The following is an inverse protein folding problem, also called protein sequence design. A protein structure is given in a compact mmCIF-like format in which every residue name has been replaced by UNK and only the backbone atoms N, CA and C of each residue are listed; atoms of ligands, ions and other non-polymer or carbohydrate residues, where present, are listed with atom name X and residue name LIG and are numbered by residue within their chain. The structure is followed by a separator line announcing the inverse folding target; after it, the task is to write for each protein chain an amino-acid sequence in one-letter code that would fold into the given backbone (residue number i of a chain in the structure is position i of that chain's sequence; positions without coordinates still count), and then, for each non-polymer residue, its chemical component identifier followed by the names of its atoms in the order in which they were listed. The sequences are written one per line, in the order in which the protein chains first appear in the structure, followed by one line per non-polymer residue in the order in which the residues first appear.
data_IF_969203881367
#
_entry.id   IF_969203881367
#
_cell.length_a   1.000
_cell.length_b   1.000
_cell.length_c   1.000
_cell.angle_alpha   90.00
_cell.angle_beta   90.00
_cell.angle_gamma   90.00
#
_symmetry.space_group_name_H-M   'P 1'
#
loop_
_entity.id
_entity.type
_entity.pdbx_description
1 polymer ?
#
# COMPACT_ATOMS: atom_id res chain seq x y z
N UNK A 1 8.72 -23.03 1.87
CA UNK A 1 7.10 -22.21 1.78
C UNK A 1 7.40 -20.80 0.86
N UNK A 2 6.55 -21.18 -0.26
CA UNK A 2 6.51 -20.16 -0.98
C UNK A 2 5.38 -18.82 -0.18
N UNK A 3 5.88 -17.82 -0.87
CA UNK A 3 4.59 -16.37 0.12
C UNK A 3 3.63 -16.18 -0.35
N UNK A 4 2.58 -16.33 0.48
CA UNK A 4 1.02 -15.45 -0.12
C UNK A 4 1.42 -14.80 -0.76
N UNK A 5 0.57 -14.68 -2.54
CA UNK A 5 0.47 -13.69 -3.62
C UNK A 5 -0.92 -12.28 -2.92
N UNK A 6 -0.23 -11.47 -3.00
CA UNK A 6 -1.49 -10.22 -2.74
C UNK A 6 -1.61 -9.48 -3.95
N UNK A 7 -2.70 -8.94 -4.44
CA UNK A 7 -3.03 -7.65 -4.94
C UNK A 7 -1.93 -6.44 -4.60
N UNK A 8 -1.94 -5.41 -5.48
CA UNK A 8 -1.45 -4.17 -5.02
C UNK A 8 -1.98 -3.36 -4.08
N UNK A 9 -3.70 -3.59 -4.31
CA UNK A 9 -4.34 -2.56 -3.54
C UNK A 9 -4.13 -3.49 -2.13
N UNK A 10 -4.42 -4.54 -1.57
CA UNK A 10 -4.03 -6.12 -0.40
C UNK A 10 -2.50 -5.36 -0.11
N UNK A 11 -1.24 -5.21 -0.78
CA UNK A 11 -0.24 -4.34 -0.33
C UNK A 11 -0.59 -3.52 0.14
N UNK A 12 -0.71 -2.22 -0.25
CA UNK A 12 -1.31 -0.84 0.45
C UNK A 12 -1.99 -1.46 1.78
N UNK A 13 -2.98 -1.60 1.33
CA UNK A 13 -3.73 -2.00 3.07
C UNK A 13 -2.76 -2.91 3.73
N UNK A 14 -1.96 -3.83 3.70
CA UNK A 14 -1.25 -4.71 4.65
C UNK A 14 0.18 -3.71 5.11
N UNK A 15 0.36 -3.08 4.14
CA UNK A 15 1.59 -1.47 4.51
C UNK A 15 0.84 -0.63 5.75
N UNK A 16 -0.48 -0.21 5.17
CA UNK A 16 -0.81 1.16 6.40
C UNK A 16 -1.46 0.42 7.16
N UNK A 17 -1.87 -0.40 7.57
CA UNK A 17 -2.14 -1.12 8.59
C UNK A 17 -0.89 -1.84 9.25
N UNK A 18 0.19 -1.64 9.18
CA UNK A 18 1.93 -1.99 9.69
C UNK A 18 2.27 -0.74 9.94
N UNK A 19 1.86 0.45 9.08
CA UNK A 19 2.38 1.38 9.58
C UNK A 19 2.27 2.19 10.71
N UNK A 20 1.26 1.97 11.59
CA UNK A 20 1.20 3.02 13.01
C UNK A 20 2.24 2.03 13.75
N UNK A 21 2.86 1.14 13.61
CA UNK A 21 3.96 0.31 14.51
C UNK A 21 5.12 -0.16 14.48
N UNK A 22 5.48 1.53 13.67
CA UNK A 22 6.85 1.52 12.80
C UNK A 22 7.53 2.77 13.99
N UNK A 23 8.68 2.70 14.34
CA UNK A 23 8.97 3.89 14.96
C UNK A 23 9.41 4.73 14.18
N UNK A 24 9.31 6.19 14.82
CA UNK A 24 8.81 7.08 13.98
C UNK A 24 7.65 7.59 13.71
N UNK A 25 6.50 6.69 13.44
CA UNK A 25 5.39 6.87 12.54
C UNK A 25 4.78 8.35 13.27
N UNK A 26 3.91 9.25 12.56
CA UNK A 26 3.41 10.27 12.72
C UNK A 26 1.88 9.92 12.16
N UNK A 27 0.62 10.85 13.27
CA UNK A 27 -0.62 10.14 12.54
C UNK A 27 -0.87 11.08 11.28
N UNK A 28 -1.20 10.21 10.75
CA UNK A 28 -1.73 10.73 8.87
C UNK A 28 -0.59 10.11 7.85
N UNK A 29 0.49 9.31 8.48
CA UNK A 29 1.16 9.36 7.51
C UNK A 29 0.43 7.76 6.86
N UNK A 30 0.21 7.95 5.53
CA UNK A 30 -0.09 6.76 4.36
C UNK A 30 0.23 6.74 3.15
N UNK A 31 0.85 5.36 2.84
CA UNK A 31 0.98 4.99 1.92
C UNK A 31 -0.57 4.80 0.51
N UNK A 32 -0.41 5.16 -0.71
CA UNK A 32 -1.28 5.16 -1.23
C UNK A 32 -0.91 4.17 -2.91
N UNK A 33 -1.72 4.16 -3.55
CA UNK A 33 -1.29 3.65 -5.18
C UNK A 33 -1.25 5.10 -6.09
N UNK A 34 -0.21 5.16 -6.74
CA UNK A 34 -0.14 6.53 -7.33
C UNK A 34 -0.49 5.91 -8.58
N UNK A 35 -1.26 7.57 -9.33
CA UNK A 35 -2.27 8.43 -8.71
C UNK A 35 -3.47 7.69 -7.73
N UNK A 36 -3.53 8.75 -6.82
CA UNK A 36 -4.37 8.06 -5.71
C UNK A 36 -6.08 7.54 -6.25
N UNK A 37 -6.75 6.57 -6.01
CA UNK A 37 -7.68 6.11 -6.61
C UNK A 37 -7.41 5.48 -7.74
N UNK A 38 -5.97 4.93 -8.25
CA UNK A 38 -5.85 3.87 -9.06
C UNK A 38 -6.00 2.20 -8.13
N UNK A 39 -5.74 1.59 -9.57
CA UNK A 39 -5.83 0.08 -8.77
C UNK A 39 -4.48 -0.84 -9.58
N UNK A 40 -4.27 -1.77 -9.26
CA UNK A 40 -3.19 -2.65 -9.61
C UNK A 40 -2.78 -3.06 -11.01
N UNK A 41 -3.73 -2.47 -11.91
CA UNK A 41 -3.88 -1.99 -13.06
C UNK A 41 -3.45 -1.21 -13.88
N UNK A 42 -3.70 0.18 -13.14
CA UNK A 42 -3.35 1.68 -13.48
C UNK A 42 -2.63 2.36 -12.70
N UNK A 43 -2.24 1.96 -11.53
CA UNK A 43 -0.56 2.62 -10.94
C UNK A 43 0.22 2.42 -11.54
N UNK A 44 1.01 3.27 -11.68
CA UNK A 44 2.32 3.85 -11.65
C UNK A 44 3.79 3.99 -10.63
N UNK A 45 3.25 3.52 -9.49
CA UNK A 45 3.57 3.53 -8.65
C UNK A 45 3.39 3.42 -7.16
N UNK A 46 3.80 4.14 -5.90
CA UNK A 46 2.79 4.49 -4.93
C UNK A 46 3.40 5.83 -4.58
N UNK A 47 2.38 6.23 -3.70
CA UNK A 47 2.15 8.13 -2.99
C UNK A 47 2.73 7.79 -1.09
N UNK A 48 2.92 8.79 -1.21
CA UNK A 48 3.09 8.99 0.15
C UNK A 48 2.70 10.17 1.06
N UNK A 49 2.20 10.47 2.16
CA UNK A 49 1.79 11.54 2.47
C UNK A 49 2.50 11.94 4.02
N UNK A 50 2.82 12.30 4.69
CA UNK A 50 3.44 13.84 3.92
C UNK A 50 4.58 13.57 3.32
N UNK A 51 5.16 13.42 1.81
CA UNK A 51 6.12 12.95 1.57
C UNK A 51 7.71 13.72 2.12
N UNK A 52 7.62 13.32 3.15
CA UNK A 52 9.21 14.09 3.88
C UNK A 52 10.18 12.89 3.94
N UNK A 53 11.67 13.09 3.61
CA UNK A 53 12.49 12.00 4.13
C UNK A 53 12.05 11.09 5.28
N UNK A 54 12.11 11.43 6.52
CA UNK A 54 11.79 10.59 7.72
C UNK A 54 10.29 9.42 7.52
N UNK A 55 9.49 10.13 6.63
CA UNK A 55 7.99 9.44 6.40
C UNK A 55 8.88 8.55 5.15
N UNK A 56 9.18 8.95 4.31
CA UNK A 56 9.96 7.79 3.66
C UNK A 56 10.47 6.40 4.17
N UNK A 57 11.59 6.89 4.96
CA UNK A 57 12.53 5.83 6.04
C UNK A 57 11.25 4.65 6.59
N UNK A 58 10.16 5.74 7.24
CA UNK A 58 9.38 4.87 8.21
C UNK A 58 8.30 4.16 7.11
N UNK A 59 7.88 4.45 5.83
CA UNK A 59 7.11 3.85 4.83
C UNK A 59 7.88 2.16 4.25
N UNK A 60 9.38 3.03 4.03
CA UNK A 60 10.14 2.08 3.50
C UNK A 60 10.10 0.97 4.55
N UNK A 61 10.53 0.98 5.82
CA UNK A 61 10.46 -0.19 6.99
C UNK A 61 9.49 -0.99 7.00
N UNK A 62 7.68 -0.43 6.98
CA UNK A 62 6.63 -1.32 6.79
C UNK A 62 6.69 -1.91 5.67
N UNK A 63 6.83 -1.39 4.39
CA UNK A 63 7.13 -1.61 2.56
C UNK A 63 7.62 -3.02 2.96
N UNK A 64 8.55 -3.11 3.53
CA UNK A 64 10.44 -4.25 3.94
C UNK A 64 9.26 -5.58 4.44
N UNK A 65 8.63 -4.82 5.19
CA UNK A 65 7.97 -5.95 6.50
C UNK A 65 7.24 -7.21 5.81
N UNK A 66 5.85 -6.18 4.83
CA UNK A 66 5.08 -6.64 4.05
C UNK A 66 5.60 -7.58 2.98
N UNK A 67 7.12 -7.01 2.29
CA UNK A 67 7.50 -7.75 1.25
C UNK A 67 8.38 -8.86 1.56
N UNK A 68 8.89 -8.92 3.14
CA UNK A 68 9.29 -10.10 3.71
C UNK A 68 7.99 -11.18 3.99
N UNK A 69 6.72 -10.81 3.69
CA UNK A 69 5.86 -12.08 4.21
C UNK A 69 4.88 -12.29 2.79
N UNK A 70 4.96 -11.35 1.49
CA UNK A 70 4.05 -11.24 0.62
C UNK A 70 5.14 -11.03 -0.18
N UNK A 71 4.35 -11.96 -1.25
CA UNK A 71 4.74 -11.54 -3.12
C UNK A 71 3.70 -11.14 -3.46
N UNK A 72 3.69 -9.97 -4.40
CA UNK A 72 3.13 -8.72 -5.21
C UNK A 72 2.89 -9.11 -5.95
N UNK A 73 1.92 -9.24 -6.95
CA UNK A 73 1.41 -9.99 -8.07
C UNK A 73 0.31 -8.88 -8.75
N UNK A 74 0.92 -7.85 -9.71
CA UNK A 74 0.25 -6.37 -10.36
C UNK A 74 -1.06 -6.81 -11.26
N UNK A 75 -0.66 -8.58 -11.92
CA UNK A 75 -1.78 -9.17 -12.38
C UNK A 75 -3.23 -9.13 -11.62
N UNK A 76 -3.35 -8.95 -10.34
CA UNK A 76 -4.05 -9.12 -9.66
C UNK A 76 -4.69 -8.28 -9.28
N UNK A 77 -5.82 -7.64 -10.04
CA UNK A 77 -6.31 -6.41 -9.39
C UNK A 77 -7.90 -6.96 -8.51
N UNK A 78 -8.40 -5.87 -7.59
CA UNK A 78 -9.66 -6.54 -6.63
C UNK A 78 -10.49 -5.16 -7.73
N UNK A 79 -11.53 -5.07 -8.32
CA UNK A 79 -12.64 -4.23 -8.98
C UNK A 79 -13.00 -3.38 -7.59
N UNK A 80 -12.32 -2.12 -7.47
CA UNK A 80 -12.98 -1.87 -6.09
C UNK A 80 -14.82 -1.59 -6.17
N UNK A 81 -15.36 -1.98 -5.49
CA UNK A 81 -16.65 -2.28 -5.37
C UNK A 81 -17.09 -0.71 -5.64
N UNK A 82 -16.29 0.15 -5.13
CA UNK A 82 -17.09 1.84 -5.12
C UNK A 82 -17.90 2.59 -6.18
N UNK A 83 -18.53 1.35 -7.25
CA UNK A 83 -19.48 2.06 -8.14
C UNK A 83 -20.65 1.60 -8.13
N UNK A 84 -21.17 1.01 -7.05
CA UNK A 84 -22.34 0.29 -7.16
C UNK A 84 -23.41 1.08 -5.89
N UNK A 85 -23.05 2.18 -5.24
CA UNK A 85 -23.47 3.33 -4.16
C UNK A 85 -24.22 4.25 -4.34
N UNK A 86 -23.69 4.67 -6.03
CA UNK A 86 -24.84 5.83 -6.16
C UNK A 86 -25.53 5.80 -7.68
N UNK A 87 -26.80 5.29 -7.04
CA UNK A 87 -27.93 5.20 -7.95
C UNK A 87 -29.18 5.48 -7.13
#
# INVERSE_FOLDING_TARGET
MSKPVISPEEFIAEVNERLPNIGGYEKGMRVSLYPEGSNGATASGHGLEPDTIEARAVAGTAVSKVLFEFDVNPHISRESWFTLLSK
#
